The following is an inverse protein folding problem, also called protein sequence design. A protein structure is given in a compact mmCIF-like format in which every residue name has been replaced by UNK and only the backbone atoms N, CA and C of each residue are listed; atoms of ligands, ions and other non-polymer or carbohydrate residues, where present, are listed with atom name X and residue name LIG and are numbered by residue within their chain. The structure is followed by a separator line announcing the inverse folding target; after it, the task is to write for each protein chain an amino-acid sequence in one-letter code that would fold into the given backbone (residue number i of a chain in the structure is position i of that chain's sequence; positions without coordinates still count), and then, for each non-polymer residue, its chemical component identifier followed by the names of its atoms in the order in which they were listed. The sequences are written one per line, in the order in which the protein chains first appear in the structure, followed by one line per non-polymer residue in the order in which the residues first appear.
data_IF_822072547116
#
_entry.id   IF_822072547116
#
_cell.length_a   1.000
_cell.length_b   1.000
_cell.length_c   1.000
_cell.angle_alpha   90.00
_cell.angle_beta   90.00
_cell.angle_gamma   90.00
#
_symmetry.space_group_name_H-M   'P 1'
#
loop_
_entity.id
_entity.type
_entity.pdbx_description
1 polymer ?
#
# COMPACT_ATOMS: atom_id res chain seq x y z
N UNK A 1 11.08 -1.93 20.88
CA UNK A 1 12.19 -2.56 19.78
C UNK A 1 11.48 -2.54 18.49
N UNK A 2 10.70 -3.11 18.37
CA UNK A 2 9.92 -3.24 17.41
C UNK A 2 9.80 -1.58 16.16
N UNK A 3 9.31 -0.57 17.39
CA UNK A 3 9.09 0.24 16.71
C UNK A 3 10.57 1.42 15.64
N UNK A 4 11.55 0.92 16.70
CA UNK A 4 12.75 0.94 16.07
C UNK A 4 13.33 0.46 14.54
N UNK A 5 12.58 -0.58 14.75
CA UNK A 5 12.60 -1.78 13.56
C UNK A 5 12.22 -1.44 12.49
N UNK A 6 10.96 -0.69 12.32
CA UNK A 6 9.99 -0.27 11.87
C UNK A 6 10.37 1.08 11.22
N UNK A 7 10.76 2.31 12.06
CA UNK A 7 11.61 3.39 11.62
C UNK A 7 12.48 3.30 11.10
N UNK A 8 13.66 2.56 11.10
CA UNK A 8 14.85 2.07 10.48
C UNK A 8 14.30 1.50 9.02
N UNK A 9 13.28 0.35 8.78
CA UNK A 9 12.84 -0.04 7.81
C UNK A 9 12.35 1.29 6.54
N UNK A 10 11.39 2.03 7.52
CA UNK A 10 11.10 3.06 6.82
C UNK A 10 12.22 4.26 6.23
N UNK A 11 13.27 4.50 7.02
CA UNK A 11 13.95 5.55 6.35
C UNK A 11 15.01 4.56 5.37
N UNK A 12 15.02 3.30 4.89
CA UNK A 12 15.52 2.58 4.25
C UNK A 12 15.01 2.56 3.02
N UNK A 13 13.66 2.66 3.00
CA UNK A 13 12.26 2.79 2.30
C UNK A 13 12.26 4.16 1.66
N UNK A 14 12.84 4.98 2.32
CA UNK A 14 12.97 6.13 2.16
C UNK A 14 13.91 6.93 0.98
N UNK A 15 15.17 6.36 1.49
CA UNK A 15 16.15 6.68 0.66
C UNK A 15 16.17 6.08 -0.24
N UNK A 16 15.84 4.66 -0.39
CA UNK A 16 15.56 3.53 -1.44
C UNK A 16 14.89 4.64 -2.83
N UNK A 17 13.74 4.68 -2.69
CA UNK A 17 13.19 5.17 -3.69
C UNK A 17 13.25 6.60 -3.94
N UNK A 18 14.11 7.39 -3.23
CA UNK A 18 14.56 9.13 -3.54
C UNK A 18 16.00 8.82 -4.62
N UNK A 19 16.34 7.52 -4.64
CA UNK A 19 17.97 7.06 -5.22
C UNK A 19 16.76 6.49 -6.18
N UNK A 20 15.41 6.57 -6.78
CA UNK A 20 15.27 5.99 -8.09
C UNK A 20 14.98 4.42 -8.05
N UNK A 21 15.08 3.85 -7.06
CA UNK A 21 14.53 2.13 -6.30
C UNK A 21 13.50 2.25 -6.63
N UNK A 22 12.47 1.29 -5.92
CA UNK A 22 11.72 0.48 -5.84
C UNK A 22 11.14 -0.04 -4.40
N UNK A 23 10.07 -0.19 -4.17
CA UNK A 23 9.87 -0.62 -2.84
C UNK A 23 9.65 -2.15 -2.88
N UNK A 24 9.99 -2.73 -3.67
CA UNK A 24 10.04 -4.29 -3.92
C UNK A 24 10.39 -4.78 -4.96
N UNK A 25 11.81 -5.56 -4.66
CA UNK A 25 12.39 -6.15 -5.92
C UNK A 25 11.88 -7.41 -6.43
N UNK A 26 11.38 -7.89 -5.48
CA UNK A 26 10.92 -9.86 -6.00
C UNK A 26 10.02 -10.07 -4.61
N UNK A 27 10.15 -9.65 -3.66
CA UNK A 27 9.21 -10.16 -2.31
C UNK A 27 7.86 -9.57 -1.87
N UNK A 28 7.37 -8.99 -2.78
CA UNK A 28 6.49 -7.52 -3.21
C UNK A 28 5.77 -7.30 -2.04
N UNK A 29 4.68 -6.31 -2.24
CA UNK A 29 4.26 -5.52 -1.20
C UNK A 29 3.72 -6.20 0.47
N UNK A 30 2.75 -7.14 0.32
CA UNK A 30 2.08 -7.44 1.60
C UNK A 30 1.36 -6.32 2.35
N UNK A 31 1.78 -6.59 3.73
CA UNK A 31 1.09 -5.87 4.59
C UNK A 31 2.73 -5.14 5.03
N UNK A 32 3.61 -6.04 5.47
CA UNK A 32 4.83 -4.59 5.93
C UNK A 32 5.35 -3.44 5.24
N UNK A 33 4.78 -3.33 3.61
CA UNK A 33 5.48 -2.29 3.03
C UNK A 33 4.14 -1.42 2.32
N UNK A 34 2.89 -1.52 2.81
CA UNK A 34 1.59 -1.54 2.60
C UNK A 34 1.59 0.07 2.43
N UNK A 35 2.17 0.62 3.58
CA UNK A 35 1.75 1.70 3.93
C UNK A 35 2.80 3.05 3.44
N UNK A 36 4.11 2.13 2.98
CA UNK A 36 5.14 2.87 1.89
C UNK A 36 4.80 3.20 0.75
N UNK A 37 3.73 2.80 0.13
CA UNK A 37 3.04 2.90 -1.26
C UNK A 37 2.77 4.04 -1.69
N UNK A 38 2.62 5.37 -0.86
CA UNK A 38 2.73 7.05 -1.23
C UNK A 38 3.54 7.72 -1.53
N UNK A 39 5.03 6.75 -1.08
CA UNK A 39 6.46 6.88 -0.98
C UNK A 39 6.30 7.42 -2.70
N UNK A 40 5.76 5.94 -3.75
CA UNK A 40 6.35 5.51 -4.65
C UNK A 40 4.94 5.92 -5.78
N UNK A 41 3.89 5.83 -5.68
CA UNK A 41 2.58 6.45 -6.26
C UNK A 41 2.12 7.53 -5.85
N UNK A 42 1.55 8.10 -6.57
CA UNK A 42 0.40 9.27 -6.49
C UNK A 42 -0.51 8.92 -6.06
N UNK A 43 -1.76 9.60 -5.57
CA UNK A 43 -3.06 9.59 -5.23
C UNK A 43 -3.54 8.86 -6.15
N UNK A 44 -3.77 9.59 -7.73
CA UNK A 44 -4.10 8.76 -8.44
C UNK A 44 -3.71 7.49 -9.32
N UNK A 45 -2.57 7.32 -8.89
CA UNK A 45 -1.86 6.56 -9.11
C UNK A 45 -2.66 5.16 -8.46
N UNK A 46 -2.17 5.55 -6.57
CA UNK A 46 -3.30 4.48 -6.11
C UNK A 46 -4.49 4.52 -5.98
N UNK A 47 -5.71 5.17 -6.79
CA UNK A 47 -6.81 4.99 -7.12
C UNK A 47 -6.85 4.08 -7.83
N UNK A 48 -6.26 4.64 -9.18
CA UNK A 48 -6.31 3.70 -10.17
C UNK A 48 -5.76 2.05 -9.53
N UNK A 49 -4.99 1.94 -9.00
CA UNK A 49 -4.92 0.32 -8.57
C UNK A 49 -5.52 -0.08 -8.01
N UNK A 50 -6.73 0.74 -6.86
CA UNK A 50 -7.68 0.17 -6.45
C UNK A 50 -8.67 0.06 -6.88
N UNK A 51 -8.82 0.96 -8.27
CA UNK A 51 -10.38 0.27 -9.11
C UNK A 51 -9.87 -0.55 -10.02
N UNK A 52 -8.89 -1.04 -10.56
CA UNK A 52 -8.67 -2.33 -10.71
C UNK A 52 -8.75 -3.25 -10.11
N UNK A 53 -7.96 -3.33 -8.94
CA UNK A 53 -8.63 -4.45 -7.97
C UNK A 53 -9.89 -4.64 -7.90
N UNK A 54 -10.57 -3.64 -7.55
CA UNK A 54 -12.22 -3.88 -7.52
C UNK A 54 -12.91 -4.14 -8.97
N UNK A 55 -12.10 -4.20 -10.08
CA UNK A 55 -13.04 -4.49 -11.18
C UNK A 55 -12.76 -6.21 -11.24
N UNK A 56 -11.55 -6.66 -10.57
CA UNK A 56 -11.81 -8.40 -10.38
C UNK A 56 -12.23 -8.80 -9.56
N UNK A 57 -12.02 -7.97 -7.97
CA UNK A 57 -12.80 -8.37 -6.81
C UNK A 57 -13.79 -7.63 -6.19
N UNK A 58 -14.88 -7.54 -6.62
CA UNK A 58 -15.79 -7.10 -6.42
C UNK A 58 -15.90 -7.03 -5.32
N UNK A 59 -16.02 -8.46 -4.62
CA UNK A 59 -16.26 -8.70 -3.01
C UNK A 59 -15.08 -8.56 -2.10
N UNK A 60 -13.74 -8.01 -2.63
CA UNK A 60 -12.80 -8.06 -1.66
C UNK A 60 -12.50 -8.89 -0.82
N UNK A 61 -12.42 -10.27 -1.27
CA UNK A 61 -12.20 -11.56 -0.97
C UNK A 61 -10.88 -12.08 -0.96
N UNK A 62 -10.36 -11.44 -2.40
CA UNK A 62 -9.07 -11.94 -2.14
C UNK A 62 -8.00 -10.85 -2.13
N UNK A 63 -7.06 -11.56 -0.76
CA UNK A 63 -5.76 -11.08 -0.31
C UNK A 63 -6.29 -9.67 -0.08
N UNK A 64 -7.59 -9.69 0.93
CA UNK A 64 -7.90 -8.03 1.63
C UNK A 64 -6.27 -7.54 2.34
N UNK A 65 -6.64 -5.94 2.41
CA UNK A 65 -5.70 -5.54 2.89
C UNK A 65 -4.25 -5.16 2.53
N UNK A 66 -3.97 -6.04 1.62
CA UNK A 66 -2.74 -6.39 1.14
C UNK A 66 -1.65 -5.30 0.18
N UNK A 67 -1.05 -4.83 0.00
CA UNK A 67 -0.14 -3.87 -0.87
C UNK A 67 -1.00 -2.57 -1.08
N UNK A 68 -2.21 -2.33 -1.17
CA UNK A 68 -2.95 -0.81 -1.23
C UNK A 68 -2.91 -0.92 0.53
N UNK A 69 -2.68 0.96 0.27
CA UNK A 69 -2.71 1.45 1.58
C UNK A 69 -4.40 1.31 2.07
N UNK A 70 -4.30 2.17 3.96
CA UNK A 70 -5.75 1.77 4.38
C UNK A 70 -6.68 2.76 3.61
N UNK A 71 -7.77 2.56 3.40
CA UNK A 71 -9.22 3.70 3.24
C UNK A 71 -8.41 5.19 3.69
N UNK A 72 -7.68 5.34 4.51
CA UNK A 72 -7.58 6.24 4.76
C UNK A 72 -6.29 7.30 4.15
N UNK A 73 -5.34 6.64 3.51
CA UNK A 73 -4.41 6.87 2.65
C UNK A 73 -4.57 7.09 1.28
N UNK A 74 -6.22 6.30 0.35
CA UNK A 74 -6.44 6.12 -0.67
C UNK A 74 -7.71 7.23 -0.94
N UNK A 75 -7.82 8.26 -1.28
CA UNK A 75 -9.46 8.70 -1.21
C UNK A 75 -10.72 7.99 -1.49
N UNK A 76 -10.78 7.37 -2.79
CA UNK A 76 -11.66 6.80 -3.43
C UNK A 76 -11.64 5.64 -2.31
N UNK A 77 -10.86 5.12 -1.40
CA UNK A 77 -11.27 4.32 -0.48
C UNK A 77 -11.65 4.06 0.49
N UNK A 78 -11.74 5.67 0.78
CA UNK A 78 -13.19 6.34 2.21
C UNK A 78 -14.06 5.26 1.90
N UNK A 79 -14.65 5.12 1.12
CA UNK A 79 -15.99 4.56 0.86
C UNK A 79 -16.40 3.24 1.25
N UNK A 80 -15.56 2.33 1.23
CA UNK A 80 -15.53 1.28 0.93
C UNK A 80 -15.49 0.66 2.89
N UNK A 81 -16.74 -0.21 2.90
CA UNK A 81 -16.71 -0.82 4.52
C UNK A 81 -15.60 -1.24 4.94
N UNK A 82 -15.62 -0.70 6.24
CA UNK A 82 -14.32 -1.20 6.78
C UNK A 82 -13.74 -2.59 6.57
N UNK A 83 -14.59 -3.03 6.93
CA UNK A 83 -14.65 -4.70 6.76
C UNK A 83 -13.75 -4.94 5.17
N UNK A 84 -14.30 -4.62 4.42
CA UNK A 84 -13.57 -4.90 2.98
C UNK A 84 -11.58 -5.09 2.59
N UNK A 85 -11.44 -3.68 3.52
CA UNK A 85 -9.87 -3.54 3.26
C UNK A 85 -8.83 -4.07 5.06
N UNK A 86 -9.92 -4.34 5.65
CA UNK A 86 -9.14 -4.92 7.17
C UNK A 86 -9.03 -6.22 7.39
#
# INVERSE_FOLDING_TARGET
VMDRVHAAGAEIVRVSVAAGGVLSGEHGIGLEKRDFMPLMFSPVDLDAQARLRRSFDTTGLANPNKVLPSPASCGDVQHVPEGAWI
#
